data_IF_023623610850
#
_entry.id   IF_023623610850
#
_cell.length_a   1.000
_cell.length_b   1.000
_cell.length_c   1.000
_cell.angle_alpha   90.00
_cell.angle_beta   90.00
_cell.angle_gamma   90.00
#
_symmetry.space_group_name_H-M   'P 1'
#
loop_
_entity.id
_entity.type
_entity.pdbx_description
1 polymer ?
#
# COMPACT_ATOMS: atom_id res chain seq x y z
N UNK A 1 26.06 -10.04 -6.31
CA UNK A 1 25.67 -8.53 -6.76
C UNK A 1 25.41 -7.81 -6.17
N UNK A 2 25.38 -6.68 -5.82
CA UNK A 2 26.00 -5.00 -5.07
C UNK A 2 24.74 -5.13 -4.44
N UNK A 3 24.22 -4.81 -3.20
CA UNK A 3 23.19 -3.81 -2.80
C UNK A 3 23.36 -2.73 -1.88
N UNK A 4 22.48 -1.61 -2.54
CA UNK A 4 22.55 -0.18 -2.00
C UNK A 4 21.03 -0.08 -0.92
N UNK A 5 21.52 0.72 -0.32
CA UNK A 5 20.23 0.48 0.86
C UNK A 5 20.18 2.36 0.86
N UNK A 6 18.85 2.43 0.28
CA UNK A 6 18.38 4.04 0.64
C UNK A 6 17.20 3.72 2.19
N UNK A 7 17.67 4.94 2.77
CA UNK A 7 16.16 5.00 4.02
C UNK A 7 15.66 6.52 3.56
N UNK A 8 14.32 6.26 3.78
CA UNK A 8 13.19 7.49 3.45
C UNK A 8 12.64 7.74 4.69
N UNK A 9 11.94 8.99 4.58
CA UNK A 9 11.17 9.25 5.86
C UNK A 9 10.54 8.64 6.43
N UNK A 10 9.81 9.06 7.28
CA UNK A 10 8.72 7.94 7.88
C UNK A 10 7.15 8.41 6.97
N UNK A 11 6.16 7.12 7.00
CA UNK A 11 5.18 7.13 6.61
C UNK A 11 4.60 8.05 5.81
N UNK A 12 3.79 9.19 5.38
CA UNK A 12 3.53 10.09 4.14
C UNK A 12 4.27 10.87 3.93
N UNK A 13 5.70 11.36 4.69
CA UNK A 13 6.48 12.34 4.24
C UNK A 13 7.35 11.50 3.08
N UNK A 14 7.46 10.04 2.87
CA UNK A 14 8.14 9.35 1.79
C UNK A 14 8.05 10.05 0.69
N UNK A 15 6.40 9.91 0.70
CA UNK A 15 5.52 10.41 -0.60
C UNK A 15 5.91 12.11 -1.11
N UNK A 16 7.23 12.75 -0.92
CA UNK A 16 7.00 14.14 -0.96
C UNK A 16 8.11 14.13 -2.75
N UNK A 17 7.67 14.96 -3.65
CA UNK A 17 8.62 15.15 -4.87
C UNK A 17 9.98 14.94 -4.28
N UNK A 18 10.45 15.68 -3.39
CA UNK A 18 11.91 15.80 -2.87
C UNK A 18 12.35 14.66 -2.63
N UNK A 19 11.86 13.32 -1.79
CA UNK A 19 12.05 12.54 -1.47
C UNK A 19 11.89 11.14 -2.71
N UNK A 20 11.46 11.77 -3.74
CA UNK A 20 11.82 10.95 -4.82
C UNK A 20 12.49 11.44 -5.85
N UNK A 21 12.94 12.70 -5.90
CA UNK A 21 14.09 13.31 -6.77
C UNK A 21 15.57 12.65 -6.11
N UNK A 22 15.51 12.59 -4.50
CA UNK A 22 16.45 12.00 -4.00
C UNK A 22 16.73 10.43 -4.52
N UNK A 23 15.36 9.58 -4.28
CA UNK A 23 15.72 8.33 -4.68
C UNK A 23 15.92 7.96 -6.18
N UNK A 24 16.25 9.14 -7.17
CA UNK A 24 16.39 8.80 -8.36
C UNK A 24 17.82 9.47 -8.37
N UNK A 25 18.28 10.47 -7.45
CA UNK A 25 19.88 10.60 -7.53
C UNK A 25 20.67 9.63 -7.10
N UNK A 26 20.23 8.95 -6.12
CA UNK A 26 20.78 7.61 -5.15
C UNK A 26 20.99 6.58 -6.46
N UNK A 27 19.77 6.43 -7.17
CA UNK A 27 20.17 5.43 -7.89
C UNK A 27 21.06 5.46 -8.97
N UNK A 28 21.16 6.60 -9.44
CA UNK A 28 21.94 7.13 -10.44
C UNK A 28 23.68 6.88 -9.92
N UNK A 29 23.64 7.93 -8.42
CA UNK A 29 24.77 8.13 -7.89
C UNK A 29 25.48 6.42 -7.95
N UNK A 30 24.68 5.50 -7.93
CA UNK A 30 25.52 4.40 -7.30
C UNK A 30 25.45 3.39 -8.99
N UNK A 31 25.28 3.90 -9.69
CA UNK A 31 25.32 3.57 -11.54
C UNK A 31 24.13 2.18 -11.22
N UNK A 32 22.54 2.30 -10.74
CA UNK A 32 22.13 1.15 -11.22
C UNK A 32 21.91 1.41 -13.24
N UNK A 33 21.01 0.43 -13.18
CA UNK A 33 21.07 0.40 -14.68
C UNK A 33 19.61 -0.28 -15.07
N UNK A 34 19.31 -0.41 -16.47
CA UNK A 34 17.94 -1.00 -16.64
C UNK A 34 17.48 -3.03 -16.04
N UNK A 35 18.75 -3.37 -15.67
CA UNK A 35 18.73 -4.70 -14.94
C UNK A 35 19.05 -4.87 -13.65
N UNK A 36 18.97 -3.18 -12.82
CA UNK A 36 18.59 -3.25 -11.76
C UNK A 36 17.49 -3.60 -10.80
N UNK A 37 17.26 -3.41 -9.84
CA UNK A 37 15.71 -3.91 -9.02
C UNK A 37 15.68 -3.37 -7.88
N UNK A 38 14.34 -2.91 -7.94
CA UNK A 38 14.10 -2.24 -6.19
C UNK A 38 13.37 -3.10 -5.47
N UNK A 39 13.87 -2.95 -3.96
CA UNK A 39 12.79 -3.61 -3.63
C UNK A 39 12.67 -2.58 -2.27
N UNK A 40 11.18 -2.42 -2.23
CA UNK A 40 10.54 -1.91 -1.50
C UNK A 40 10.14 -2.68 0.15
N UNK A 41 10.83 -2.12 1.17
CA UNK A 41 10.85 -2.66 2.74
C UNK A 41 10.09 -1.80 3.37
N UNK A 42 8.93 -2.19 3.75
CA UNK A 42 8.25 -0.69 4.51
C UNK A 42 6.48 -0.62 4.33
N UNK A 43 6.25 0.03 5.00
CA UNK A 43 4.75 0.66 4.90
C UNK A 43 4.00 0.44 3.15
N UNK A 44 2.43 0.74 3.18
CA UNK A 44 1.82 1.52 2.23
C UNK A 44 2.73 2.82 1.13
N UNK A 45 3.40 3.67 2.54
CA UNK A 45 3.90 4.90 1.61
C UNK A 45 5.21 4.50 1.07
N UNK A 46 6.09 3.68 1.63
CA UNK A 46 7.58 3.38 0.86
C UNK A 46 7.19 2.67 -0.35
N UNK A 47 6.13 1.61 -0.39
CA UNK A 47 5.26 0.83 -1.48
C UNK A 47 5.30 1.86 -2.65
N UNK A 48 4.76 2.78 -2.16
CA UNK A 48 4.25 4.19 -3.35
C UNK A 48 5.78 4.60 -4.18
N UNK A 49 6.03 5.04 -3.38
CA UNK A 49 7.19 5.61 -3.57
C UNK A 49 8.49 4.64 -4.24
N UNK A 50 8.77 3.60 -3.98
CA UNK A 50 9.24 3.29 -4.56
C UNK A 50 9.10 2.33 -5.95
N UNK A 51 8.00 2.20 -5.86
CA UNK A 51 7.03 1.39 -7.29
C UNK A 51 7.34 3.04 -8.44
N UNK A 52 6.85 4.02 -7.55
CA UNK A 52 6.94 5.02 -8.61
C UNK A 52 8.26 5.21 -8.85
N UNK A 53 9.56 5.39 -8.28
CA UNK A 53 11.00 5.64 -8.43
C UNK A 53 11.17 4.19 -9.52
N UNK A 54 10.78 2.85 -9.18
CA UNK A 54 10.97 2.18 -10.30
C UNK A 54 10.24 2.32 -11.76
N UNK A 55 9.21 3.01 -11.78
CA UNK A 55 8.54 2.99 -12.82
C UNK A 55 8.91 4.21 -13.74
N UNK A 56 9.57 4.92 -12.80
CA UNK A 56 10.14 6.08 -13.57
C UNK A 56 11.62 5.85 -14.11
N UNK A 57 12.31 5.39 -13.07
CA UNK A 57 13.76 5.26 -13.11
C UNK A 57 13.88 4.46 -14.41
N UNK A 58 15.15 5.06 -15.69
CA UNK A 58 15.38 4.92 -17.06
C UNK A 58 13.95 4.17 -17.57
N UNK A 59 12.86 4.99 -17.22
CA UNK A 59 11.69 4.22 -18.17
C UNK A 59 10.86 2.84 -17.46
N UNK A 60 11.52 2.59 -16.37
CA UNK A 60 10.70 1.52 -15.81
C UNK A 60 12.01 0.55 -15.47
N UNK A 61 11.96 -0.19 -14.23
CA UNK A 61 12.84 -1.49 -13.84
C UNK A 61 12.30 -2.20 -13.03
N UNK A 62 12.44 -3.56 -12.80
CA UNK A 62 11.66 -4.17 -11.83
C UNK A 62 11.53 -3.98 -10.45
N UNK A 63 10.75 -4.11 -9.94
CA UNK A 63 10.35 -3.60 -8.09
C UNK A 63 9.53 -4.84 -7.52
N UNK A 64 10.07 -5.31 -6.12
CA UNK A 64 9.13 -5.84 -5.47
C UNK A 64 8.68 -5.25 -4.08
N UNK A 65 7.57 -5.59 -3.71
CA UNK A 65 7.02 -5.05 -2.53
C UNK A 65 7.31 -6.24 -1.51
N UNK A 66 7.66 -5.72 -0.15
CA UNK A 66 7.99 -6.10 1.34
C UNK A 66 6.88 -5.58 2.31
N UNK A 67 5.88 -5.78 2.04
CA UNK A 67 4.70 -4.42 2.73
C UNK A 67 5.48 -5.09 4.44
N UNK A 68 5.58 -4.08 5.61
CA UNK A 68 5.41 -4.20 6.78
C UNK A 68 4.38 -3.63 8.05
N UNK A 69 3.10 -3.49 7.17
CA UNK A 69 2.26 -2.82 7.91
C UNK A 69 0.80 -3.04 7.26
N UNK A 70 -0.06 -4.01 8.40
CA UNK A 70 -1.40 -4.63 7.93
C UNK A 70 -1.73 -3.91 6.92
N UNK A 71 -2.20 -2.06 6.97
CA UNK A 71 -2.74 -1.72 5.80
C UNK A 71 -1.88 -1.79 4.46
N UNK A 72 -0.71 -1.90 4.46
CA UNK A 72 -0.17 -2.08 3.34
C UNK A 72 -0.40 -3.51 2.56
N UNK A 73 -1.71 -4.10 2.66
CA UNK A 73 -2.31 -5.31 2.06
C UNK A 73 -2.91 -4.98 1.27
N UNK A 74 -3.84 -3.84 1.23
CA UNK A 74 -4.50 -2.89 0.20
C UNK A 74 -3.63 -2.42 -0.77
N UNK A 75 -2.59 -1.31 -0.48
CA UNK A 75 -1.73 -0.50 -1.19
C UNK A 75 -0.75 -1.62 -2.28
N UNK A 76 -0.56 -3.08 -1.81
CA UNK A 76 0.33 -3.70 -2.76
C UNK A 76 -0.49 -4.42 -3.70
N UNK A 77 -1.68 -4.71 -3.70
CA UNK A 77 -2.41 -5.09 -4.97
C UNK A 77 -3.00 -3.82 -5.79
N UNK A 78 -2.29 -3.82 -7.17
CA UNK A 78 -3.48 -2.84 -7.70
C UNK A 78 -2.70 -1.54 -8.25
N UNK A 79 -1.25 -1.99 -8.64
CA UNK A 79 -0.53 -1.34 -9.15
C UNK A 79 -0.40 0.44 -9.14
N UNK A 80 -1.02 1.16 -8.37
CA UNK A 80 -1.10 2.40 -7.80
C UNK A 80 0.18 3.33 -7.20
N UNK A 81 0.99 3.68 -7.99
CA UNK A 81 2.30 3.91 -7.49
C UNK A 81 1.92 5.30 -7.80
N UNK A 82 2.13 5.90 -6.63
CA UNK A 82 2.63 7.84 -6.45
C UNK A 82 2.87 8.31 -5.24
N UNK A 83 3.45 9.90 -5.41
CA UNK A 83 3.56 10.68 -4.51
C UNK A 83 2.38 11.64 -4.94
N UNK A 84 3.15 12.53 -3.51
CA UNK A 84 1.79 13.67 -2.97
C UNK A 84 2.33 15.00 -3.85
N UNK A 85 1.22 15.67 -4.24
CA UNK A 85 1.23 16.75 -4.13
C UNK A 85 0.81 18.37 -3.49
N UNK A 86 1.04 19.20 -2.77
CA UNK A 86 1.14 20.12 -1.57
C UNK A 86 -0.51 20.56 -1.89
N UNK A 87 -0.99 20.21 -3.56
CA UNK A 87 -2.88 20.33 -3.46
C UNK A 87 -3.64 19.01 -3.18
N UNK A 88 -2.67 17.94 -3.36
CA UNK A 88 -3.47 16.35 -3.10
C UNK A 88 -2.79 15.73 -2.91
N UNK A 89 -3.43 14.25 -2.13
CA UNK A 89 -2.50 13.26 -2.03
C UNK A 89 -2.63 12.32 -3.43
N UNK A 90 -1.52 11.09 -3.42
CA UNK A 90 -1.69 10.63 -4.87
C UNK A 90 -1.83 11.10 -6.42
N UNK A 91 -1.91 12.30 -6.43
CA UNK A 91 -2.51 13.27 -7.63
C UNK A 91 -0.99 12.93 -8.49
N UNK A 92 0.00 12.54 -8.71
CA UNK A 92 1.13 12.19 -9.63
C UNK A 92 1.46 11.10 -9.39
N UNK A 93 1.46 10.38 -10.02
CA UNK A 93 1.98 8.52 -10.32
C UNK A 93 1.42 7.95 -11.25
N UNK A 94 1.85 6.80 -11.50
CA UNK A 94 1.70 5.95 -12.54
C UNK A 94 0.91 4.26 -11.78
N UNK A 95 0.05 3.58 -12.93
CA UNK A 95 -0.10 1.88 -12.77
C UNK A 95 1.23 1.36 -13.38
N UNK A 96 2.29 0.89 -12.40
CA UNK A 96 2.87 0.26 -12.59
C UNK A 96 3.11 -1.27 -11.07
N UNK A 97 3.20 -2.83 -11.94
CA UNK A 97 2.77 -3.89 -11.30
C UNK A 97 4.07 -4.13 -10.60
N UNK A 98 4.34 -5.00 -9.37
CA UNK A 98 5.47 -5.24 -8.95
C UNK A 98 5.87 -6.92 -9.33
N UNK A 99 6.65 -6.73 -9.26
CA UNK A 99 7.02 -8.59 -9.76
C UNK A 99 6.66 -9.82 -9.24
N UNK A 100 6.85 -9.14 -7.91
CA UNK A 100 5.88 -9.96 -6.50
C UNK A 100 5.84 -9.25 -5.18
N UNK A 101 5.20 -9.60 -4.53
CA UNK A 101 4.74 -8.99 -3.18
C UNK A 101 5.09 -10.32 -2.26
N UNK A 102 5.75 -9.88 -1.18
CA UNK A 102 6.28 -10.80 -0.19
C UNK A 102 5.70 -10.21 1.28
N UNK A 103 4.77 -11.10 1.89
CA UNK A 103 3.98 -10.74 3.44
C UNK A 103 4.28 -11.73 4.70
N UNK A 104 5.39 -10.94 5.21
CA UNK A 104 5.78 -11.68 6.15
C UNK A 104 5.03 -11.37 7.57
N UNK A 105 4.25 -11.59 8.15
CA UNK A 105 3.82 -11.51 9.39
C UNK A 105 4.29 -10.84 10.97
N UNK A 106 5.59 -11.71 10.38
CA UNK A 106 6.59 -11.44 11.98
C UNK A 106 6.62 -9.53 12.21
N UNK A 107 6.46 -8.74 10.86
CA UNK A 107 6.71 -7.09 11.32
C UNK A 107 5.44 -7.00 11.77
N UNK A 108 4.05 -7.14 11.70
CA UNK A 108 3.34 -7.03 11.97
C UNK A 108 3.30 -6.84 14.04
N UNK A 109 4.11 -7.96 14.30
CA UNK A 109 4.21 -8.13 15.76
C UNK A 109 5.35 -6.55 16.43
N UNK A 110 5.85 -6.36 15.63
CA UNK A 110 6.49 -4.63 16.40
C UNK A 110 5.89 -3.58 15.73
N UNK A 111 4.62 -3.69 15.10
CA UNK A 111 3.65 -2.65 14.22
C UNK A 111 3.17 -2.17 15.59
N UNK A 112 3.33 -0.63 15.76
CA UNK A 112 2.43 0.47 17.07
C UNK A 112 1.16 0.45 16.77
N UNK A 113 0.24 -0.08 17.82
CA UNK A 113 -1.62 -0.56 17.69
C UNK A 113 -2.00 0.67 16.68
N UNK A 114 -1.72 1.90 16.69
CA UNK A 114 -2.59 3.11 15.70
C UNK A 114 -2.27 1.85 14.35
N UNK A 115 -1.09 1.91 14.12
CA UNK A 115 -0.93 1.71 12.65
C UNK A 115 -1.93 -0.28 12.44
N UNK A 116 -1.64 -0.96 13.62
CA UNK A 116 -2.81 -2.20 13.30
C UNK A 116 -3.81 -2.08 13.04
N UNK A 117 -4.55 -1.00 14.32
CA UNK A 117 -6.41 -0.54 13.95
C UNK A 117 -6.23 0.62 12.73
N UNK A 118 -5.20 0.99 11.88
CA UNK A 118 -5.65 1.70 10.84
C UNK A 118 -5.79 0.61 9.57
N UNK A 119 -4.85 -0.39 9.71
CA UNK A 119 -4.55 -1.65 8.65
C UNK A 119 -6.06 -2.47 8.81
N UNK A 120 -6.71 -2.60 10.24
CA UNK A 120 -7.86 -3.44 10.39
C UNK A 120 -9.20 -2.89 10.24
N UNK A 121 -8.87 -1.37 10.37
CA UNK A 121 -10.37 -0.54 9.92
C UNK A 121 -10.36 -0.63 8.27
N UNK A 122 -9.14 -0.86 7.55
CA UNK A 122 -9.25 -0.96 6.06
C UNK A 122 -9.72 -2.26 5.75
N UNK A 123 -9.63 -3.44 6.44
CA UNK A 123 -9.80 -4.49 6.25
C UNK A 123 -11.68 -4.39 6.12
N UNK A 124 -11.79 -4.50 7.51
CA UNK A 124 -13.54 -3.92 7.52
C UNK A 124 -14.29 -3.55 6.30
N UNK A 125 -13.80 -2.31 6.38
CA UNK A 125 -14.41 -2.03 5.04
C UNK A 125 -14.18 -2.75 3.44
N UNK A 126 -13.34 -3.05 3.59
CA UNK A 126 -13.35 -3.88 2.20
C UNK A 126 -14.29 -5.10 2.34
N UNK A 127 -14.18 -5.80 3.36
CA UNK A 127 -15.40 -6.74 3.80
C UNK A 127 -17.21 -6.56 4.08
N UNK A 128 -17.08 -5.03 4.71
CA UNK A 128 -18.27 -4.26 4.48
C UNK A 128 -18.86 -4.01 2.61
N UNK A 129 -17.72 -3.78 2.07
CA UNK A 129 -18.35 -3.51 0.68
C UNK A 129 -18.73 -4.86 -0.44
N UNK A 130 -17.96 -5.80 -0.06
CA UNK A 130 -17.71 -6.81 -1.23
C UNK A 130 -17.87 -8.39 -0.97
N UNK A 131 -17.63 -8.57 0.72
CA UNK A 131 -17.92 -9.11 1.47
C UNK A 131 -18.69 -9.32 2.24
N UNK A 132 -20.02 -9.86 3.03
CA UNK A 132 -21.00 -10.05 4.11
C UNK A 132 -20.51 -11.01 5.00
N UNK A 133 -20.00 -12.47 4.56
CA UNK A 133 -19.24 -13.87 5.30
C UNK A 133 -17.82 -13.16 6.35
N UNK A 134 -17.13 -12.52 5.05
CA UNK A 134 -16.08 -12.10 5.79
C UNK A 134 -16.46 -10.96 7.06
N UNK A 135 -17.10 -9.97 6.35
CA UNK A 135 -17.48 -8.99 7.50
C UNK A 135 -18.12 -9.90 9.43
N UNK A 136 -18.90 -10.34 8.56
CA UNK A 136 -19.65 -11.45 9.82
C UNK A 136 -18.33 -12.13 10.71
N UNK A 137 -17.55 -12.78 9.62
CA UNK A 137 -16.44 -13.40 10.50
C UNK A 137 -15.51 -12.58 11.11
N UNK A 138 -15.09 -11.61 10.87
CA UNK A 138 -14.10 -10.62 11.38
C UNK A 138 -14.89 -9.99 13.07
N UNK A 139 -16.22 -9.93 13.11
CA UNK A 139 -16.77 -9.20 14.09
C UNK A 139 -16.87 -10.14 15.39
N UNK A 140 -16.87 -11.58 14.56
CA UNK A 140 -17.21 -12.28 15.41
C UNK A 140 -15.92 -13.14 15.88
N UNK A 141 -14.87 -12.81 15.23
CA UNK A 141 -13.57 -13.87 15.61
C UNK A 141 -12.62 -12.58 16.13
N UNK A 142 -12.47 -11.36 16.41
CA UNK A 142 -11.85 -10.49 16.57
C UNK A 142 -12.58 -9.14 17.59
N UNK A 143 -12.59 -9.41 18.73
CA UNK A 143 -13.39 -8.20 19.62
C UNK A 143 -12.25 -7.60 20.19
N UNK A 144 -10.85 -8.05 20.33
CA UNK A 144 -9.67 -6.79 20.75
C UNK A 144 -8.32 -7.02 19.99
N UNK A 145 -7.32 -6.53 19.48
CA UNK A 145 -6.21 -6.33 19.06
C UNK A 145 -5.26 -7.92 19.31
N UNK A 146 -5.60 -7.50 20.91
CA UNK A 146 -4.35 -8.72 21.50
C UNK A 146 -5.00 -10.19 20.93
N UNK A 147 -6.06 -10.56 20.72
CA UNK A 147 -6.62 -11.61 20.24
C UNK A 147 -6.52 -11.89 18.45
N UNK A 148 -5.38 -10.77 17.90
CA UNK A 148 -5.30 -11.03 16.63
C UNK A 148 -3.52 -12.25 16.57
N UNK A 149 -4.09 -13.53 16.67
CA UNK A 149 -3.26 -14.38 16.36
C UNK A 149 -2.80 -14.71 15.08
N UNK A 150 -1.73 -14.73 14.36
CA UNK A 150 -0.93 -14.90 12.94
C UNK A 150 -1.99 -15.56 11.98
N UNK A 151 -2.91 -16.64 12.46
CA UNK A 151 -3.67 -17.73 11.93
C UNK A 151 -4.75 -16.59 11.43
N UNK A 152 -5.33 -15.83 12.06
CA UNK A 152 -6.01 -14.56 11.44
C UNK A 152 -5.86 -13.35 10.90
N UNK A 153 -4.73 -12.92 11.42
CA UNK A 153 -4.00 -12.37 10.78
C UNK A 153 -3.87 -12.43 8.80
N UNK A 154 -3.06 -14.20 8.91
CA UNK A 154 -3.36 -14.70 7.45
C UNK A 154 -4.05 -14.73 6.59
N UNK A 155 -5.18 -15.11 7.58
CA UNK A 155 -6.75 -15.33 6.79
C UNK A 155 -7.13 -13.58 6.34
N UNK A 156 -7.18 -12.80 7.46
CA UNK A 156 -7.57 -11.49 6.76
C UNK A 156 -7.06 -10.58 5.53
N UNK A 157 -5.09 -10.77 5.76
CA UNK A 157 -4.96 -10.45 4.88
C UNK A 157 -4.96 -11.16 3.35
N UNK A 158 -5.17 -12.53 3.43
CA UNK A 158 -5.59 -13.37 2.43
C UNK A 158 -6.59 -12.65 1.94
N UNK A 159 -7.74 -12.47 2.67
CA UNK A 159 -9.17 -12.17 1.55
C UNK A 159 -9.18 -10.48 1.60
N UNK A 160 -8.58 -10.16 1.92
CA UNK A 160 -8.16 -8.65 1.53
C UNK A 160 -7.68 -8.34 0.18
N UNK A 161 -6.44 -9.29 -0.22
CA UNK A 161 -5.93 -9.37 -1.12
C UNK A 161 -6.67 -10.04 -2.24
N UNK A 162 -7.49 -10.87 -1.97
CA UNK A 162 -8.59 -11.70 -3.09
C UNK A 162 -9.77 -10.83 -3.17
N UNK A 163 -9.71 -10.01 -2.18
CA UNK A 163 -11.23 -9.00 -2.74
C UNK A 163 -10.62 -7.80 -3.45
N UNK A 164 -9.63 -7.44 -3.39
CA UNK A 164 -9.20 -6.52 -4.11
C UNK A 164 -8.40 -6.84 -5.58
N UNK A 165 -7.80 -8.23 -5.78
CA UNK A 165 -7.53 -8.50 -6.79
C UNK A 165 -8.78 -8.86 -7.86
N UNK A 166 -9.74 -9.37 -7.34
CA UNK A 166 -11.07 -9.44 -7.88
C UNK A 166 -11.47 -8.14 -8.36
N UNK A 167 -11.38 -6.84 -7.42
CA UNK A 167 -12.24 -5.71 -8.10
C UNK A 167 -11.02 -4.79 -9.31
N UNK A 168 -10.03 -5.13 -8.67
CA UNK A 168 -8.38 -4.50 -9.85
C UNK A 168 -8.70 -5.38 -11.06
N UNK A 169 -9.14 -6.81 -10.95
CA UNK A 169 -9.60 -7.35 -12.42
C UNK A 169 -10.55 -7.31 -12.92
N UNK A 170 -11.72 -6.68 -12.63
CA UNK A 170 -12.79 -6.35 -13.29
C UNK A 170 -12.58 -5.43 -13.65
N UNK A 171 -11.57 -3.53 -13.10
CA UNK A 171 -11.31 -2.71 -13.22
C UNK A 171 -10.03 -2.26 -13.03
N UNK A 172 -9.30 -2.25 -13.91
CA UNK A 172 -7.55 -2.52 -13.62
C UNK A 172 -7.38 -0.71 -13.73
N UNK A 173 -8.04 0.07 -14.10
CA UNK A 173 -7.55 1.89 -14.44
C UNK A 173 -8.57 2.72 -13.50
N UNK A 174 -9.58 1.92 -12.70
CA UNK A 174 -10.72 2.82 -12.04
C UNK A 174 -11.28 3.46 -12.54
N UNK A 175 -11.78 3.18 -13.93
CA UNK A 175 -13.12 3.40 -14.52
C UNK A 175 -14.51 3.42 -14.31
N UNK A 176 -14.98 2.96 -13.48
CA UNK A 176 -15.82 2.22 -12.57
C UNK A 176 -16.24 1.66 -10.91
N UNK A 177 -16.40 0.34 -11.07
CA UNK A 177 -16.41 -0.46 -9.66
C UNK A 177 -15.42 -0.23 -8.86
N UNK A 178 -14.37 -0.28 -9.11
CA UNK A 178 -13.51 -0.04 -8.15
C UNK A 178 -12.99 1.23 -7.29
N UNK A 179 -14.07 2.38 -7.95
CA UNK A 179 -14.28 3.20 -7.36
C UNK A 179 -15.09 3.57 -6.03
N UNK A 180 -15.33 2.31 -5.78
CA UNK A 180 -16.25 1.85 -4.24
C UNK A 180 -15.15 1.76 -3.56
N UNK A 181 -14.04 1.25 -3.69
CA UNK A 181 -12.66 1.02 -2.71
C UNK A 181 -12.61 2.38 -2.06
N UNK A 182 -12.59 3.29 -2.67
CA UNK A 182 -12.23 5.02 -2.17
C UNK A 182 -13.24 5.25 -0.85
N UNK A 183 -14.37 5.03 -0.56
CA UNK A 183 -15.23 4.68 0.52
C UNK A 183 -13.99 4.73 1.27
N UNK A 184 -14.73 6.50 2.03
CA UNK A 184 -14.49 6.49 3.49
C UNK A 184 -12.85 7.83 3.40
N UNK A 185 -12.34 7.02 1.97
CA UNK A 185 -10.99 7.84 1.88
C UNK A 185 -11.03 9.29 1.00
N UNK A 186 -12.02 9.63 0.84
CA UNK A 186 -12.02 11.01 -0.19
C UNK A 186 -12.91 11.72 1.57
N UNK A 187 -12.01 12.51 1.81
CA UNK A 187 -12.91 13.51 2.84
C UNK A 187 -14.20 14.04 2.21
N UNK A 188 -15.54 14.16 2.55
CA UNK A 188 -16.37 14.24 2.18
C UNK A 188 -16.11 15.79 2.02
N UNK A 189 -16.44 16.17 0.71
CA UNK A 189 -15.88 17.70 0.20
C UNK A 189 -17.63 18.49 0.23
N UNK A 190 -18.19 18.54 1.94
CA UNK A 190 -19.29 19.05 2.07
C UNK A 190 -19.07 19.33 3.70
N UNK A 191 -18.23 18.48 4.31
CA UNK A 191 -18.58 18.28 5.90
C UNK A 191 -17.83 19.28 6.64
N UNK A 192 -17.37 20.57 5.99
CA UNK A 192 -16.96 21.82 6.82
C UNK A 192 -17.74 22.50 7.24
N UNK A 193 -19.49 22.47 6.89
CA UNK A 193 -20.14 23.21 7.43
C UNK A 193 -21.15 22.43 8.53
N UNK A 194 -21.21 22.66 9.46
CA UNK A 194 -21.93 22.71 11.01
C UNK A 194 -21.41 21.36 11.39
N UNK A 195 -20.35 21.91 12.61
CA UNK A 195 -20.62 21.57 14.02
C UNK A 195 -19.11 21.48 14.62
#
# INVERSE_FOLDING_TARGET
>A
MPIYKYISLEGEQAKTFEVFYQSQCFALSNNLNRKSMIIALGGGAVGDLAGFVAATFMRGIPFIQIPTTLLAHDSAVGSKVAINHPQGKNMIGVFYQPEAVFFDLSFLKTLPDKELRSGFAEVIKEALIQDGSFYDWLISSVSSLEELTEEKLMHMIKRGIEIKAAVVAEDEKESGVRAYLNFGQKRCQGCNDSR
#
